data_IF_563113017075
#
_entry.id   IF_563113017075
#
_cell.length_a   1.000
_cell.length_b   1.000
_cell.length_c   1.000
_cell.angle_alpha   90.00
_cell.angle_beta   90.00
_cell.angle_gamma   90.00
#
_symmetry.space_group_name_H-M   'P 1'
#
loop_
_entity.id
_entity.type
_entity.pdbx_description
1 polymer ?
#
# COMPACT_ATOMS: atom_id res chain seq x y z
N UNK A 1 -24.38 34.55 0.25
CA UNK A 1 -25.18 33.55 0.98
C UNK A 1 -24.32 33.79 2.55
N UNK A 2 -24.63 34.45 3.13
CA UNK A 2 -24.60 34.75 4.93
C UNK A 2 -24.96 33.48 5.74
N UNK A 3 -23.25 33.01 6.23
CA UNK A 3 -23.53 31.98 7.24
C UNK A 3 -23.18 32.47 8.37
N UNK A 4 -24.15 32.58 9.23
CA UNK A 4 -24.60 33.35 10.43
C UNK A 4 -24.30 31.63 11.96
N UNK A 5 -23.01 31.82 12.23
CA UNK A 5 -22.66 30.70 12.99
C UNK A 5 -22.92 31.57 14.55
N UNK A 6 -23.88 31.01 15.83
CA UNK A 6 -24.50 30.95 16.82
C UNK A 6 -23.31 30.02 17.49
N UNK A 7 -22.88 30.67 18.72
CA UNK A 7 -22.01 29.30 19.58
C UNK A 7 -23.02 28.45 20.40
N UNK A 8 -23.29 27.20 20.64
CA UNK A 8 -23.66 26.58 22.01
C UNK A 8 -22.62 26.44 22.87
N UNK A 9 -23.23 26.59 24.25
CA UNK A 9 -22.84 26.08 25.61
C UNK A 9 -22.37 24.59 26.07
N UNK A 10 -21.39 24.63 26.25
CA UNK A 10 -21.34 23.30 26.96
C UNK A 10 -21.38 23.57 28.36
N UNK A 11 -22.27 22.84 28.69
CA UNK A 11 -22.57 22.01 29.85
C UNK A 11 -21.74 21.17 30.38
N UNK A 12 -20.76 21.43 31.57
CA UNK A 12 -20.29 20.16 32.04
C UNK A 12 -21.04 19.73 33.03
N UNK A 13 -21.71 18.26 33.06
CA UNK A 13 -22.22 17.15 33.83
C UNK A 13 -21.17 15.74 34.29
N UNK A 14 -20.72 16.26 35.79
CA UNK A 14 -19.88 15.53 35.78
C UNK A 14 -20.87 14.26 36.05
N UNK A 15 -20.54 13.26 35.53
CA UNK A 15 -21.81 11.44 36.20
C UNK A 15 -20.30 10.59 35.24
N UNK A 16 -19.82 10.14 36.97
CA UNK A 16 -19.00 8.99 37.07
C UNK A 16 -19.96 7.66 37.08
N UNK A 17 -19.37 6.75 35.76
CA UNK A 17 -20.51 5.53 35.76
C UNK A 17 -19.13 4.71 35.69
N UNK A 18 -19.02 3.75 37.19
CA UNK A 18 -18.54 2.74 37.33
C UNK A 18 -18.94 1.41 36.49
N UNK A 19 -18.35 1.09 34.90
CA UNK A 19 -18.39 -0.21 34.52
C UNK A 19 -16.87 -0.99 35.19
N UNK A 20 -17.85 -1.99 35.76
CA UNK A 20 -17.07 -3.38 36.55
C UNK A 20 -16.48 -4.37 35.03
N UNK A 21 -15.78 -4.39 34.39
CA UNK A 21 -15.70 -5.55 33.60
C UNK A 21 -14.71 -6.52 34.68
N UNK A 22 -15.57 -7.42 34.47
CA UNK A 22 -15.20 -8.84 34.98
C UNK A 22 -15.08 -9.67 33.79
N UNK A 23 -13.79 -9.31 32.73
CA UNK A 23 -13.64 -9.81 31.75
C UNK A 23 -11.91 -10.07 31.38
N UNK A 24 -11.93 -11.09 33.01
CA UNK A 24 -10.62 -12.23 32.46
C UNK A 24 -10.69 -13.76 31.71
N UNK A 25 -10.01 -13.08 30.53
CA UNK A 25 -10.23 -14.07 29.45
C UNK A 25 -8.97 -15.12 30.63
N UNK A 26 -9.54 -16.42 30.68
CA UNK A 26 -8.62 -17.73 31.38
C UNK A 26 -7.55 -17.83 30.40
N UNK A 27 -6.46 -17.71 31.20
CA UNK A 27 -5.22 -17.61 31.06
C UNK A 27 -5.00 -19.13 30.12
N UNK A 28 -4.54 -18.42 28.92
CA UNK A 28 -4.61 -20.34 28.15
C UNK A 28 -3.40 -21.00 28.61
N UNK A 29 -2.76 -20.81 29.48
CA UNK A 29 -2.30 -21.86 30.69
C UNK A 29 -3.33 -23.10 31.20
N UNK A 30 -4.68 -22.29 31.71
CA UNK A 30 -5.16 -23.22 31.97
C UNK A 30 -6.27 -24.19 31.24
N UNK A 31 -6.03 -23.93 29.95
CA UNK A 31 -6.54 -24.99 28.83
C UNK A 31 -5.37 -25.89 28.25
N UNK A 32 -4.31 -25.20 28.15
CA UNK A 32 -3.05 -26.38 27.89
C UNK A 32 -2.58 -27.32 29.18
N UNK A 33 -2.80 -26.76 30.51
CA UNK A 33 -2.29 -27.36 31.79
C UNK A 33 -3.22 -29.00 32.06
N UNK A 34 -4.21 -29.59 30.88
CA UNK A 34 -5.21 -31.09 31.02
C UNK A 34 -4.55 -31.68 30.37
N UNK A 35 -3.82 -31.21 29.19
CA UNK A 35 -3.40 -31.52 27.81
C UNK A 35 -1.78 -32.15 28.57
N UNK A 36 -1.28 -31.29 28.86
CA UNK A 36 0.15 -31.47 29.23
C UNK A 36 -0.18 -32.50 30.06
N UNK A 37 -0.67 -32.67 31.40
CA UNK A 37 -0.93 -33.40 32.23
C UNK A 37 -1.17 -34.48 31.87
N UNK A 38 -2.18 -34.96 31.01
CA UNK A 38 -2.64 -36.24 30.48
C UNK A 38 -1.49 -36.91 29.51
N UNK A 39 -0.31 -36.25 28.83
CA UNK A 39 0.73 -36.29 28.17
C UNK A 39 1.45 -37.07 28.59
N UNK A 40 1.98 -36.18 29.85
CA UNK A 40 2.93 -36.67 31.26
C UNK A 40 2.52 -37.73 31.87
N UNK A 41 1.09 -38.55 31.87
CA UNK A 41 0.44 -39.39 32.43
C UNK A 41 1.01 -40.41 31.57
N UNK A 42 0.64 -40.02 30.32
CA UNK A 42 0.76 -41.34 29.26
C UNK A 42 1.89 -42.06 28.88
N UNK A 43 3.40 -40.80 29.23
CA UNK A 43 4.34 -41.00 28.81
C UNK A 43 5.00 -42.05 30.01
N UNK A 44 4.55 -41.41 31.61
CA UNK A 44 5.06 -42.19 32.65
C UNK A 44 4.31 -43.46 32.78
N UNK A 45 3.35 -43.73 31.95
CA UNK A 45 2.70 -45.41 32.24
C UNK A 45 3.21 -46.01 30.99
N UNK A 46 3.67 -45.27 29.69
CA UNK A 46 4.42 -46.02 28.36
C UNK A 46 5.71 -46.26 29.03
N UNK A 47 6.71 -45.80 29.78
CA UNK A 47 8.31 -45.99 30.76
C UNK A 47 7.78 -46.63 31.49
N UNK A 48 6.61 -47.41 32.23
CA UNK A 48 6.96 -47.80 33.09
C UNK A 48 6.09 -49.49 32.53
N UNK A 49 5.71 -49.55 31.66
CA UNK A 49 5.44 -51.03 30.88
C UNK A 49 6.48 -51.00 30.16
N UNK A 50 7.84 -50.04 30.02
CA UNK A 50 8.65 -50.34 29.02
C UNK A 50 10.16 -51.32 30.14
N UNK A 51 10.06 -50.27 31.33
CA UNK A 51 10.63 -51.16 32.69
C UNK A 51 10.84 -51.96 33.40
N UNK A 52 9.78 -53.08 32.80
CA UNK A 52 9.11 -54.15 33.00
C UNK A 52 10.18 -55.59 31.91
N UNK A 53 10.61 -54.65 30.78
CA UNK A 53 11.64 -55.67 30.04
C UNK A 53 13.06 -55.41 30.96
N UNK A 54 13.69 -56.71 31.37
CA UNK A 54 14.35 -56.84 31.93
C UNK A 54 15.46 -56.90 31.29
N UNK A 55 15.84 -56.17 29.54
CA UNK A 55 16.86 -55.99 28.54
C UNK A 55 17.84 -54.97 28.64
N UNK A 56 18.95 -55.06 28.34
CA UNK A 56 19.86 -53.52 28.45
C UNK A 56 19.40 -52.80 28.00
N UNK A 57 18.88 -52.65 26.55
CA UNK A 57 18.69 -51.62 26.03
C UNK A 57 16.95 -50.68 26.28
N UNK A 58 16.31 -51.63 27.88
CA UNK A 58 15.42 -50.41 28.36
C UNK A 58 16.21 -49.20 29.42
N UNK A 59 17.49 -49.05 29.90
CA UNK A 59 17.86 -48.65 29.98
C UNK A 59 18.32 -47.25 29.05
N UNK A 60 18.64 -47.35 27.82
CA UNK A 60 19.25 -46.15 27.20
C UNK A 60 17.74 -45.14 26.87
N UNK A 61 16.72 -46.53 26.49
CA UNK A 61 15.19 -45.43 26.12
C UNK A 61 14.61 -44.62 27.25
N UNK A 62 15.11 -44.63 28.44
CA UNK A 62 14.94 -43.74 30.02
C UNK A 62 15.25 -43.02 29.75
N UNK A 63 17.06 -43.17 29.52
CA UNK A 63 17.74 -41.57 29.43
C UNK A 63 16.92 -40.57 28.22
N UNK A 64 16.95 -41.16 27.35
CA UNK A 64 16.63 -40.39 26.22
C UNK A 64 14.96 -39.63 26.63
N UNK A 65 14.12 -40.56 27.27
CA UNK A 65 12.58 -39.66 27.74
C UNK A 65 12.74 -38.60 28.41
N UNK A 66 13.64 -38.85 29.62
CA UNK A 66 13.95 -37.94 30.81
C UNK A 66 14.93 -36.96 30.28
N UNK A 67 15.92 -37.25 29.60
CA UNK A 67 16.57 -35.93 28.33
C UNK A 67 15.78 -35.31 27.56
N UNK A 68 14.29 -35.76 26.97
CA UNK A 68 13.61 -35.20 25.54
C UNK A 68 12.56 -34.37 26.60
N UNK A 69 11.98 -34.88 27.77
CA UNK A 69 11.18 -34.00 28.96
C UNK A 69 11.65 -32.95 29.58
N UNK A 70 13.05 -32.83 29.77
CA UNK A 70 13.83 -32.01 30.17
C UNK A 70 14.11 -30.78 29.57
N UNK A 71 14.62 -30.93 27.99
CA UNK A 71 14.54 -30.11 26.98
C UNK A 71 13.07 -29.17 26.71
N UNK A 72 12.10 -29.86 26.69
CA UNK A 72 10.50 -29.74 26.36
C UNK A 72 10.48 -28.49 27.67
N UNK A 73 10.70 -28.55 28.38
CA UNK A 73 10.23 -27.81 30.01
C UNK A 73 11.38 -26.90 30.12
N UNK A 74 12.56 -26.97 29.52
CA UNK A 74 13.52 -26.05 29.15
C UNK A 74 12.95 -24.98 28.07
N UNK A 75 12.59 -25.46 26.85
CA UNK A 75 11.76 -24.35 25.76
C UNK A 75 10.43 -23.61 26.26
N UNK A 76 9.70 -24.38 27.08
CA UNK A 76 8.30 -24.24 27.35
C UNK A 76 8.68 -22.96 28.77
N UNK A 77 9.84 -23.20 29.43
CA UNK A 77 9.77 -22.38 30.56
C UNK A 77 11.01 -20.67 29.71
N UNK A 78 11.79 -20.91 28.47
CA UNK A 78 12.29 -19.67 27.77
C UNK A 78 11.15 -19.60 27.05
N UNK A 79 9.95 -19.78 26.89
CA UNK A 79 9.12 -19.28 25.75
C UNK A 79 8.02 -18.60 26.45
N UNK A 80 7.52 -19.25 27.90
CA UNK A 80 6.64 -18.61 29.12
C UNK A 80 7.07 -17.28 29.57
N UNK A 81 8.60 -16.86 29.51
CA UNK A 81 8.99 -15.57 29.78
C UNK A 81 9.53 -14.54 28.84
N UNK A 82 9.56 -15.56 27.07
CA UNK A 82 9.49 -14.23 26.66
C UNK A 82 7.88 -13.82 26.09
N UNK A 83 7.32 -14.16 26.09
CA UNK A 83 6.00 -14.06 26.46
C UNK A 83 5.49 -13.03 27.23
N UNK A 84 5.76 -13.34 28.52
CA UNK A 84 5.52 -12.44 29.67
C UNK A 84 6.23 -11.34 29.33
N UNK A 85 7.40 -11.09 29.06
CA UNK A 85 8.10 -9.99 28.09
C UNK A 85 7.60 -9.49 27.35
N UNK A 86 7.43 -10.01 26.48
CA UNK A 86 6.61 -9.20 25.22
C UNK A 86 5.51 -8.46 26.08
N UNK A 87 4.85 -9.10 26.58
CA UNK A 87 3.44 -8.80 27.15
C UNK A 87 3.53 -7.31 28.22
N UNK A 88 4.77 -7.75 28.88
CA UNK A 88 4.64 -6.39 29.62
C UNK A 88 5.49 -5.22 29.04
N UNK A 89 6.23 -5.01 27.73
CA UNK A 89 6.68 -4.34 26.86
C UNK A 89 4.93 -3.76 26.28
N UNK A 90 4.71 -4.76 25.69
CA UNK A 90 3.08 -4.12 24.97
C UNK A 90 1.99 -2.97 25.92
N UNK A 91 1.71 -3.83 27.86
CA UNK A 91 1.46 -3.14 28.50
C UNK A 91 2.17 -1.52 28.87
N UNK A 92 3.48 -1.89 28.96
CA UNK A 92 4.17 -0.51 29.07
C UNK A 92 4.19 0.64 27.69
N UNK A 93 3.67 0.24 26.53
CA UNK A 93 3.32 0.80 25.47
C UNK A 93 2.28 1.36 25.41
N UNK A 94 1.45 0.62 26.14
CA UNK A 94 0.14 1.34 25.99
C UNK A 94 -0.17 2.44 27.46
N UNK A 95 0.38 2.35 27.85
CA UNK A 95 0.42 3.30 29.21
C UNK A 95 1.55 4.77 28.95
N UNK A 96 2.23 4.21 28.41
CA UNK A 96 3.51 5.58 27.73
C UNK A 96 2.96 6.14 26.43
N UNK A 97 1.93 6.09 25.45
CA UNK A 97 1.78 6.63 24.48
C UNK A 97 2.53 7.69 24.13
N UNK A 98 3.15 8.56 24.83
CA UNK A 98 4.17 10.01 25.02
C UNK A 98 5.39 9.74 25.19
N UNK A 99 5.91 8.71 25.42
CA UNK A 99 7.35 8.50 25.35
C UNK A 99 7.91 7.13 24.74
N UNK A 100 6.99 6.17 24.06
CA UNK A 100 7.85 5.23 23.11
C UNK A 100 8.23 5.78 21.80
N UNK A 101 8.14 6.77 21.63
CA UNK A 101 8.75 6.74 20.24
C UNK A 101 10.02 7.56 20.20
N UNK A 102 10.71 7.97 21.47
CA UNK A 102 11.97 8.87 21.56
C UNK A 102 12.68 8.48 20.71
N UNK A 103 13.26 7.29 21.36
CA UNK A 103 14.94 6.62 20.49
C UNK A 103 14.41 6.83 19.18
N UNK A 104 13.40 6.56 18.23
CA UNK A 104 13.28 6.55 16.76
C UNK A 104 11.84 6.03 16.38
N UNK A 105 11.13 7.43 16.28
CA UNK A 105 9.77 8.07 15.92
C UNK A 105 9.44 7.24 14.41
N UNK A 106 10.64 6.56 13.59
CA UNK A 106 10.89 6.21 12.60
C UNK A 106 10.42 7.50 11.76
N UNK A 107 9.76 6.41 9.97
CA UNK A 107 9.26 7.76 9.19
C UNK A 107 7.83 8.81 9.45
N UNK A 108 7.50 8.49 10.48
CA UNK A 108 6.75 9.53 10.77
C UNK A 108 7.01 10.96 11.75
N UNK A 109 8.11 10.39 12.22
CA UNK A 109 9.26 11.65 13.23
C UNK A 109 8.66 13.11 12.46
N UNK A 110 8.94 13.35 10.62
CA UNK A 110 8.66 14.72 10.71
C UNK A 110 7.36 14.89 10.92
N UNK A 111 6.34 14.23 10.62
CA UNK A 111 4.88 14.74 11.40
C UNK A 111 4.43 15.00 12.37
N UNK A 112 5.11 13.87 13.41
CA UNK A 112 4.96 14.10 14.56
C UNK A 112 5.51 14.93 15.45
N UNK A 113 6.45 15.17 15.33
CA UNK A 113 7.49 16.32 15.69
C UNK A 113 7.73 17.66 14.76
N UNK A 114 6.95 17.85 13.44
CA UNK A 114 7.14 19.22 13.05
C UNK A 114 6.89 20.13 13.61
N UNK A 115 6.12 20.01 14.76
CA UNK A 115 5.67 21.88 15.56
C UNK A 115 7.25 22.13 16.50
N UNK A 116 7.90 21.06 16.93
CA UNK A 116 8.67 20.90 17.38
C UNK A 116 10.47 20.95 17.45
N UNK A 117 10.55 19.79 16.38
CA UNK A 117 11.70 19.63 15.89
C UNK A 117 12.80 20.93 15.42
N UNK A 118 11.78 21.60 14.73
CA UNK A 118 12.53 22.81 14.17
C UNK A 118 12.36 24.57 14.68
N UNK A 119 11.53 24.68 15.73
CA UNK A 119 11.68 25.51 16.46
C UNK A 119 12.76 25.56 17.38
N UNK A 120 12.94 24.70 18.39
CA UNK A 120 13.68 24.32 19.40
C UNK A 120 15.19 23.94 18.98
N UNK A 121 15.55 24.27 17.82
CA UNK A 121 17.22 24.14 17.48
C UNK A 121 17.55 24.89 16.50
N UNK A 122 18.65 25.86 17.01
CA UNK A 122 19.10 26.75 15.43
C UNK A 122 19.68 25.90 14.45
N UNK A 123 19.46 24.82 14.20
CA UNK A 123 19.61 24.06 12.79
C UNK A 123 18.45 23.85 12.11
N UNK A 124 18.15 24.59 10.77
CA UNK A 124 17.75 24.46 9.62
C UNK A 124 17.64 23.40 9.11
N UNK A 125 18.44 22.02 9.32
CA UNK A 125 18.85 20.67 8.48
C UNK A 125 18.78 19.47 9.93
N UNK A 126 18.24 18.57 9.64
CA UNK A 126 18.35 17.11 10.59
C UNK A 126 18.82 15.95 9.54
N UNK A 127 19.40 15.63 10.29
CA UNK A 127 20.34 14.32 9.60
C UNK A 127 19.25 12.77 10.38
N UNK A 128 18.49 12.40 9.36
CA UNK A 128 18.08 10.94 9.80
C UNK A 128 19.09 10.07 9.75
N UNK A 129 19.56 9.35 10.66
CA UNK A 129 19.63 7.63 10.82
C UNK A 129 18.94 6.81 10.88
N UNK A 130 17.97 6.48 9.89
CA UNK A 130 17.13 4.92 10.55
C UNK A 130 18.17 3.98 10.41
N UNK A 131 18.12 3.44 11.90
CA UNK A 131 18.35 1.95 12.29
C UNK A 131 18.02 1.00 11.59
N UNK A 132 16.69 0.78 10.42
CA UNK A 132 15.83 -0.18 9.93
C UNK A 132 15.84 0.39 8.58
N UNK A 133 16.28 1.46 7.82
CA UNK A 133 16.57 1.75 6.53
C UNK A 133 17.67 2.02 6.58
N UNK A 134 18.18 1.62 5.37
CA UNK A 134 20.11 1.60 4.97
C UNK A 134 20.16 3.06 4.61
N UNK A 135 19.06 3.93 3.95
CA UNK A 135 19.52 5.09 3.60
C UNK A 135 19.12 6.00 4.75
N UNK A 136 20.42 7.20 4.93
CA UNK A 136 20.12 8.08 5.89
C UNK A 136 19.55 9.19 4.97
N UNK A 137 18.47 10.12 5.60
CA UNK A 137 17.92 11.36 4.91
C UNK A 137 18.26 12.47 5.65
N UNK A 138 17.97 13.54 4.88
CA UNK A 138 18.22 15.24 5.72
C UNK A 138 16.44 15.52 5.46
N UNK A 139 16.50 15.86 6.63
CA UNK A 139 14.81 16.49 6.69
C UNK A 139 15.35 18.52 6.77
N UNK A 140 14.61 18.98 6.19
CA UNK A 140 15.04 20.93 6.08
C UNK A 140 13.87 21.22 6.51
N UNK A 141 13.90 22.13 7.27
CA UNK A 141 12.89 22.98 7.41
C UNK A 141 12.97 24.51 7.23
N UNK A 142 13.78 24.99 6.37
CA UNK A 142 14.32 26.08 5.75
C UNK A 142 14.11 26.05 4.04
N UNK A 143 12.82 27.20 3.89
CA UNK A 143 12.90 27.06 1.91
C UNK A 143 13.87 27.22 1.48
N UNK A 144 14.77 28.52 1.85
CA UNK A 144 16.13 29.04 1.10
C UNK A 144 17.06 27.53 1.19
N UNK A 145 17.45 26.73 2.49
CA UNK A 145 17.94 25.39 2.02
C UNK A 145 17.06 24.35 1.22
N UNK A 146 16.04 24.39 1.20
CA UNK A 146 15.48 23.41 0.05
C UNK A 146 15.98 23.71 -0.87
N UNK A 147 15.51 25.34 -1.54
CA UNK A 147 15.87 25.81 -2.37
C UNK A 147 17.47 25.43 -3.11
N UNK A 148 18.28 25.56 -2.25
CA UNK A 148 19.96 25.45 -2.38
C UNK A 148 19.78 23.80 -2.99
N UNK A 149 19.57 23.25 -2.31
CA UNK A 149 19.47 21.42 -2.42
C UNK A 149 18.81 21.28 -3.89
N UNK A 150 17.65 21.45 -4.33
CA UNK A 150 16.62 21.83 -5.37
C UNK A 150 17.62 22.45 -6.41
N UNK A 151 18.60 22.93 -6.13
CA UNK A 151 18.88 23.99 -7.19
C UNK A 151 20.24 22.95 -7.55
N UNK A 152 21.03 21.99 -6.62
CA UNK A 152 22.17 21.35 -6.75
C UNK A 152 21.73 19.81 -7.87
N UNK A 153 20.69 19.63 -8.17
CA UNK A 153 20.07 18.28 -9.01
C UNK A 153 20.63 18.16 -9.65
N UNK A 154 21.51 18.62 -10.64
CA UNK A 154 22.36 18.26 -12.36
C UNK A 154 23.73 17.68 -11.68
N UNK A 155 23.32 17.23 -9.91
CA UNK A 155 24.94 16.18 -9.27
C UNK A 155 24.45 15.17 -9.73
N UNK A 156 23.32 14.83 -9.60
CA UNK A 156 23.11 13.34 -8.96
C UNK A 156 22.57 12.45 -10.43
N UNK A 157 23.44 11.23 -10.59
CA UNK A 157 23.08 10.76 -11.69
C UNK A 157 21.59 9.89 -12.20
N UNK A 158 20.72 10.22 -10.67
CA UNK A 158 19.32 9.96 -10.93
C UNK A 158 18.88 10.90 -11.74
N UNK A 159 19.05 11.88 -12.19
CA UNK A 159 18.49 13.16 -12.63
C UNK A 159 18.50 12.69 -13.81
N UNK A 160 19.14 12.44 -14.70
CA UNK A 160 19.15 12.06 -15.99
C UNK A 160 18.10 11.32 -16.25
N UNK A 161 17.89 10.29 -15.42
CA UNK A 161 16.67 9.30 -15.86
C UNK A 161 15.55 10.21 -15.45
N UNK A 162 15.66 10.99 -14.76
CA UNK A 162 14.22 11.69 -14.45
C UNK A 162 14.35 13.00 -15.31
N UNK A 163 15.00 13.61 -16.02
CA UNK A 163 14.77 14.49 -16.64
C UNK A 163 14.17 13.90 -17.93
N UNK A 164 14.94 12.84 -18.57
CA UNK A 164 14.01 12.13 -19.37
C UNK A 164 12.99 11.89 -19.36
N UNK A 165 12.89 11.14 -18.86
CA UNK A 165 11.09 11.01 -18.71
C UNK A 165 10.30 12.01 -18.65
N UNK A 166 10.60 13.00 -17.67
CA UNK A 166 10.22 14.47 -17.52
C UNK A 166 10.12 14.98 -18.95
N UNK A 167 10.55 15.03 -19.32
CA UNK A 167 10.69 15.51 -20.83
C UNK A 167 9.74 15.32 -21.99
N UNK A 168 9.74 13.54 -21.39
CA UNK A 168 8.66 12.86 -22.40
C UNK A 168 7.11 12.53 -22.01
N UNK A 169 6.53 13.23 -20.61
CA UNK A 169 5.83 13.01 -19.47
C UNK A 169 5.19 14.95 -19.77
N UNK A 170 6.14 15.74 -19.94
CA UNK A 170 5.95 17.41 -20.02
C UNK A 170 4.89 17.75 -20.91
N UNK A 171 4.76 17.22 -22.33
CA UNK A 171 4.08 17.59 -23.42
C UNK A 171 2.32 17.45 -22.97
N UNK A 172 2.23 16.22 -22.02
CA UNK A 172 0.91 15.84 -21.41
C UNK A 172 0.33 16.81 -20.51
N UNK A 173 1.44 17.59 -20.09
CA UNK A 173 0.83 18.72 -19.21
C UNK A 173 0.78 20.17 -19.42
N UNK A 174 0.28 20.03 -20.73
CA UNK A 174 0.45 21.50 -21.40
C UNK A 174 -0.85 22.53 -20.92
N UNK A 175 -0.21 23.81 -20.96
CA UNK A 175 -1.40 24.73 -20.52
C UNK A 175 -2.63 24.01 -21.24
N UNK A 176 -2.95 23.97 -22.53
CA UNK A 176 -3.77 23.39 -23.50
C UNK A 176 -4.78 22.42 -23.01
N UNK A 177 -4.55 21.92 -22.37
CA UNK A 177 -4.85 20.24 -22.10
C UNK A 177 -5.96 21.18 -20.43
N UNK A 178 -5.86 21.90 -19.92
CA UNK A 178 -5.96 22.14 -18.41
C UNK A 178 -7.74 22.33 -19.13
N UNK A 179 -8.16 23.07 -19.73
CA UNK A 179 -9.44 23.28 -20.48
C UNK A 179 -10.53 21.89 -20.55
N UNK A 180 -9.29 21.14 -21.14
CA UNK A 180 -10.17 19.47 -21.10
C UNK A 180 -10.08 18.79 -19.83
N UNK A 181 -9.27 18.82 -18.62
CA UNK A 181 -9.24 18.60 -17.60
C UNK A 181 -10.28 18.94 -16.68
N UNK A 182 -11.14 20.41 -16.84
CA UNK A 182 -11.94 21.13 -16.26
C UNK A 182 -13.11 20.72 -16.72
N UNK A 183 -13.18 20.72 -18.16
CA UNK A 183 -14.54 19.95 -18.53
C UNK A 183 -14.48 18.46 -18.36
N UNK A 184 -13.93 17.63 -18.13
CA UNK A 184 -13.92 16.22 -17.81
C UNK A 184 -14.14 16.61 -16.19
N UNK A 185 -13.97 16.67 -15.48
CA UNK A 185 -14.00 17.30 -13.82
C UNK A 185 -15.55 17.98 -13.42
N UNK A 186 -16.43 18.78 -14.66
CA UNK A 186 -17.49 19.00 -14.60
C UNK A 186 -18.39 17.98 -14.78
N UNK A 187 -18.27 17.22 -16.33
CA UNK A 187 -19.18 15.93 -16.28
C UNK A 187 -19.03 15.12 -15.47
N UNK A 188 -17.80 14.52 -15.29
CA UNK A 188 -17.58 13.39 -13.55
C UNK A 188 -18.91 14.00 -12.21
N UNK A 189 -18.58 15.38 -12.26
CA UNK A 189 -19.37 15.89 -11.17
C UNK A 189 -21.06 15.94 -11.62
N UNK A 190 -21.32 15.85 -12.69
CA UNK A 190 -22.75 15.82 -13.15
C UNK A 190 -22.99 14.84 -13.00
N UNK A 191 -22.02 13.46 -14.04
CA UNK A 191 -22.66 12.40 -13.54
C UNK A 191 -22.56 11.34 -12.01
N UNK A 192 -21.87 12.15 -10.91
CA UNK A 192 -21.44 11.58 -9.96
C UNK A 192 -22.82 12.35 -8.96
N UNK A 193 -23.20 13.32 -9.24
CA UNK A 193 -24.64 13.81 -8.75
C UNK A 193 -25.73 13.24 -9.01
N UNK A 194 -25.91 12.97 -10.48
CA UNK A 194 -27.48 12.42 -10.89
C UNK A 194 -27.01 10.87 -10.74
N UNK A 195 -26.16 10.29 -10.37
CA UNK A 195 -26.11 9.30 -10.00
C UNK A 195 -25.99 8.56 -8.36
N UNK A 196 -25.84 9.90 -7.56
CA UNK A 196 -25.81 9.57 -6.10
C UNK A 196 -27.78 10.30 -5.82
N UNK A 197 -28.37 11.19 -6.83
CA UNK A 197 -29.53 11.52 -6.42
C UNK A 197 -29.38 12.44 -5.59
N UNK A 198 -28.32 13.45 -5.84
CA UNK A 198 -28.11 15.09 -5.00
C UNK A 198 -28.90 15.97 -5.90
N UNK A 199 -28.97 15.66 -7.27
CA UNK A 199 -29.68 16.55 -7.89
C UNK A 199 -31.28 16.96 -7.14
N UNK A 200 -31.93 16.09 -6.80
CA UNK A 200 -33.20 15.82 -5.70
C UNK A 200 -33.19 16.92 -4.52
N UNK A 201 -32.44 16.46 -3.69
CA UNK A 201 -31.84 17.19 -2.48
C UNK A 201 -31.56 18.50 -2.20
N UNK A 202 -32.20 19.08 -0.84
CA UNK A 202 -32.08 19.90 -0.66
C UNK A 202 -30.65 20.30 0.23
N UNK A 203 -30.43 18.77 0.77
CA UNK A 203 -29.20 18.56 1.46
C UNK A 203 -28.84 16.78 1.64
N UNK A 204 -27.85 17.07 1.33
CA UNK A 204 -26.85 16.22 1.15
C UNK A 204 -25.67 15.60 2.27
N UNK A 205 -25.94 14.40 2.74
CA UNK A 205 -25.53 13.79 4.35
C UNK A 205 -24.22 12.91 3.49
N UNK A 206 -23.20 13.34 3.38
CA UNK A 206 -22.06 12.15 3.30
C UNK A 206 -21.17 11.59 4.00
N UNK A 207 -21.46 10.41 4.64
CA UNK A 207 -20.56 9.82 5.76
C UNK A 207 -19.30 10.10 5.60
N UNK A 208 -18.60 10.01 4.77
CA UNK A 208 -16.99 10.28 4.33
C UNK A 208 -17.07 10.58 3.18
N UNK A 209 -16.14 11.96 2.81
CA UNK A 209 -15.70 12.74 1.25
C UNK A 209 -14.70 12.34 0.78
N UNK A 210 -14.14 11.15 1.87
CA UNK A 210 -12.52 11.24 0.89
C UNK A 210 -12.42 9.63 0.03
N UNK A 211 -13.42 8.60 0.66
CA UNK A 211 -14.01 7.81 -1.26
C UNK A 211 -14.92 8.29 -2.22
N UNK A 212 -15.88 9.42 -1.77
CA UNK A 212 -16.10 9.88 -2.92
C UNK A 212 -14.99 10.97 -3.99
N UNK A 213 -14.10 11.96 -3.08
CA UNK A 213 -12.63 12.49 -3.49
C UNK A 213 -11.98 11.89 -4.25
N UNK A 214 -11.92 10.54 -3.76
CA UNK A 214 -10.68 9.58 -4.61
C UNK A 214 -10.81 8.80 -6.11
N UNK A 215 -12.36 8.51 -5.75
CA UNK A 215 -13.34 8.03 -6.74
C UNK A 215 -13.07 9.16 -8.26
N UNK A 216 -13.79 9.89 -7.58
CA UNK A 216 -14.11 11.49 -8.48
C UNK A 216 -12.13 12.09 -9.22
N UNK A 217 -11.49 11.79 -8.53
CA UNK A 217 -10.01 12.30 -9.11
C UNK A 217 -9.38 11.33 -9.95
N UNK A 218 -9.72 9.83 -9.51
CA UNK A 218 -8.93 8.71 -10.16
C UNK A 218 -9.94 8.97 -11.30
N UNK A 219 -11.27 9.02 -12.08
CA UNK A 219 -12.02 8.59 -13.42
C UNK A 219 -11.41 9.98 -14.00
N UNK A 220 -11.12 10.98 -13.81
CA UNK A 220 -10.27 13.03 -13.92
C UNK A 220 -9.35 11.98 -14.93
N UNK A 221 -8.21 11.08 -13.43
CA UNK A 221 -6.74 11.21 -13.92
C UNK A 221 -6.90 9.91 -15.25
N UNK A 222 -8.08 8.98 -14.60
CA UNK A 222 -8.09 7.56 -16.07
C UNK A 222 -8.36 8.12 -17.50
N UNK A 223 -9.60 9.25 -17.48
CA UNK A 223 -10.01 9.88 -19.00
C UNK A 223 -9.43 10.77 -19.35
N UNK A 224 -8.23 12.17 -18.92
CA UNK A 224 -8.00 12.52 -18.85
C UNK A 224 -6.33 12.29 -19.41
N UNK A 225 -5.53 11.73 -18.33
CA UNK A 225 -4.25 11.11 -18.23
C UNK A 225 -3.70 9.46 -19.10
N UNK A 226 -5.15 9.11 -18.92
CA UNK A 226 -4.76 7.79 -19.23
C UNK A 226 -5.70 7.54 -20.70
N UNK A 227 -6.46 8.11 -21.20
CA UNK A 227 -7.66 7.83 -22.49
C UNK A 227 -8.65 6.47 -21.55
N UNK A 228 -8.88 6.13 -20.78
CA UNK A 228 -9.45 5.56 -20.21
C UNK A 228 -11.32 5.74 -19.86
N UNK A 229 -11.75 5.05 -20.88
CA UNK A 229 -13.70 4.82 -20.48
C UNK A 229 -14.16 4.36 -19.66
N UNK A 230 -13.50 5.39 -17.83
CA UNK A 230 -14.19 5.06 -16.51
C UNK A 230 -15.50 6.07 -16.63
N UNK A 231 -16.53 4.95 -16.55
CA UNK A 231 -17.72 5.80 -16.13
C UNK A 231 -18.07 5.98 -14.54
N UNK A 232 -19.10 7.03 -13.89
CA UNK A 232 -19.25 6.81 -12.47
C UNK A 232 -20.04 6.05 -12.09
N UNK A 233 -20.69 5.53 -12.99
CA UNK A 233 -21.91 4.52 -12.95
C UNK A 233 -20.98 3.00 -12.31
N UNK A 234 -21.34 2.63 -11.50
CA UNK A 234 -20.70 1.48 -11.01
C UNK A 234 -22.21 0.39 -11.85
N UNK A 235 -22.04 -0.05 -13.27
CA UNK A 235 -22.40 -0.62 -13.52
C UNK A 235 -21.75 -2.16 -12.78
N UNK A 236 -23.36 -2.96 -12.34
CA UNK A 236 -22.82 -3.77 -11.42
C UNK A 236 -22.36 -5.16 -12.58
N UNK A 237 -22.17 -4.95 -13.73
CA UNK A 237 -21.79 -5.99 -14.57
C UNK A 237 -20.20 -6.34 -13.91
N UNK A 238 -19.98 -7.51 -14.30
CA UNK A 238 -18.53 -7.83 -13.26
C UNK A 238 -17.26 -7.16 -14.86
N UNK A 239 -17.47 -5.94 -14.53
CA UNK A 239 -16.72 -5.47 -15.91
C UNK A 239 -15.39 -4.67 -14.89
N UNK A 240 -14.28 -4.76 -16.14
CA UNK A 240 -13.08 -4.47 -15.38
C UNK A 240 -12.68 -3.24 -14.86
N UNK A 241 -13.74 -2.24 -14.82
CA UNK A 241 -13.52 -0.94 -14.08
C UNK A 241 -13.44 -1.01 -12.62
N UNK A 242 -14.75 -2.27 -12.32
CA UNK A 242 -14.66 -2.16 -10.82
C UNK A 242 -13.03 -2.58 -10.31
N UNK A 243 -12.91 -3.56 -10.93
CA UNK A 243 -11.55 -4.42 -10.44
C UNK A 243 -10.26 -3.59 -10.33
N UNK A 244 -10.32 -2.16 -11.94
CA UNK A 244 -9.44 -1.13 -11.59
C UNK A 244 -9.67 -0.41 -10.29
N UNK A 245 -10.72 0.04 -9.97
CA UNK A 245 -11.11 1.00 -8.62
C UNK A 245 -10.69 0.08 -7.41
N UNK A 246 -10.99 -1.46 -7.57
CA UNK A 246 -10.42 -1.96 -6.48
C UNK A 246 -9.22 -2.36 -6.24
N UNK A 247 -8.47 -2.57 -7.58
CA UNK A 247 -6.90 -2.42 -7.63
C UNK A 247 -6.06 -1.27 -6.89
N UNK A 248 -6.59 0.24 -7.48
CA UNK A 248 -6.11 1.14 -6.85
C UNK A 248 -6.59 1.50 -5.48
N UNK A 249 -7.30 1.46 -4.98
CA UNK A 249 -8.09 1.71 -3.11
C UNK A 249 -7.37 0.27 -2.87
N UNK A 250 -6.24 -0.52 -3.41
CA UNK A 250 -5.96 -1.52 -2.77
C UNK A 250 -3.94 -1.19 -2.93
N UNK A 251 -3.83 -0.88 -3.83
CA UNK A 251 -2.62 -0.26 -4.59
C UNK A 251 -2.66 1.09 -3.27
N UNK A 252 -3.28 1.92 -2.94
CA UNK A 252 -2.93 3.00 -2.19
C UNK A 252 -2.96 3.15 -1.36
N UNK A 253 -3.82 2.08 -0.47
CA UNK A 253 -3.72 1.51 1.42
C UNK A 253 -2.35 0.79 1.37
N UNK A 254 -2.15 0.01 0.46
CA UNK A 254 -0.63 -0.99 0.65
C UNK A 254 0.60 -0.12 0.31
N UNK A 255 0.57 0.89 -0.54
CA UNK A 255 1.67 2.15 -0.75
C UNK A 255 2.51 2.52 0.10
N UNK A 256 1.67 2.80 1.76
CA UNK A 256 2.37 3.10 2.76
C UNK A 256 3.52 2.03 3.42
N UNK A 257 2.56 0.95 4.07
CA UNK A 257 3.07 0.02 4.34
C UNK A 257 4.07 -0.59 3.34
N UNK A 258 4.22 -0.47 2.90
CA UNK A 258 5.59 -1.04 1.27
C UNK A 258 6.41 -0.24 1.61
N UNK A 259 6.55 1.09 1.65
CA UNK A 259 7.76 2.44 2.22
C UNK A 259 8.29 2.20 3.62
N UNK A 260 7.34 1.84 3.95
CA UNK A 260 8.15 1.77 6.21
C UNK A 260 8.79 0.27 6.10
N UNK A 261 8.36 -0.42 5.46
CA UNK A 261 8.49 -1.72 5.55
C UNK A 261 9.51 -2.49 5.04
N UNK A 262 10.92 -2.59 5.54
CA UNK A 262 11.98 -3.16 5.16
C UNK A 262 11.92 -4.02 3.99
N UNK A 263 12.38 -4.17 3.12
CA UNK A 263 12.72 -5.60 2.08
C UNK A 263 12.88 -7.20 2.78
N UNK A 264 13.72 -7.04 3.64
CA UNK A 264 14.19 -8.24 4.33
C UNK A 264 13.37 -8.86 5.05
N UNK A 265 12.56 -7.82 5.60
CA UNK A 265 10.61 -8.55 6.39
C UNK A 265 10.30 -8.98 5.62
N UNK A 266 9.79 -8.82 4.71
CA UNK A 266 9.12 -9.31 3.46
C UNK A 266 9.74 -10.75 2.99
N UNK A 267 10.77 -11.45 3.13
CA UNK A 267 11.74 -12.11 3.25
C UNK A 267 11.71 -12.96 4.21
N UNK A 268 10.56 -12.94 5.43
CA UNK A 268 10.76 -14.00 7.23
C UNK A 268 9.58 -14.90 6.61
N UNK A 269 9.99 -15.84 7.40
CA UNK A 269 9.05 -16.68 7.17
C UNK A 269 7.87 -16.45 7.84
N UNK A 270 7.21 -15.87 8.16
CA UNK A 270 6.43 -15.69 9.28
C UNK A 270 4.85 -16.30 8.82
N UNK A 271 4.64 -17.39 9.65
CA UNK A 271 3.47 -18.06 8.74
C UNK A 271 2.79 -17.26 9.82
N UNK A 272 1.94 -16.22 9.30
CA UNK A 272 0.85 -15.67 10.00
C UNK A 272 -0.07 -16.13 10.60
N UNK A 273 -0.36 -16.96 11.59
CA UNK A 273 -1.23 -18.01 12.65
C UNK A 273 -2.47 -17.00 13.32
N UNK A 274 -2.76 -15.56 12.76
CA UNK A 274 -3.13 -14.80 13.64
C UNK A 274 -4.23 -14.04 12.58
N UNK A 275 -5.50 -15.34 13.14
CA UNK A 275 -6.66 -14.62 12.76
C UNK A 275 -7.80 -14.06 13.71
N UNK A 276 -7.16 -13.28 14.37
CA UNK A 276 -7.41 -12.64 15.78
C UNK A 276 -8.06 -11.02 15.56
N UNK A 277 -6.87 -10.45 15.26
CA UNK A 277 -6.75 -9.11 15.36
C UNK A 277 -7.71 -8.63 13.82
N UNK A 278 -9.06 -8.27 13.69
CA UNK A 278 -9.30 -7.84 13.04
C UNK A 278 -9.19 -6.46 12.17
N UNK A 279 -8.40 -5.98 12.53
CA UNK A 279 -8.10 -4.31 12.22
C UNK A 279 -6.58 -4.63 11.29
N UNK A 280 -5.81 -5.51 11.86
CA UNK A 280 -4.22 -5.80 10.49
C UNK A 280 -5.05 -6.96 10.02
N UNK A 281 -5.75 -7.60 9.58
CA UNK A 281 -6.43 -8.53 8.82
C UNK A 281 -6.79 -8.00 7.20
N UNK A 282 -8.07 -7.23 7.44
CA UNK A 282 -8.08 -6.17 6.00
C UNK A 282 -7.02 -5.75 5.45
N UNK A 283 -5.66 -5.41 5.65
CA UNK A 283 -4.57 -4.67 5.42
C UNK A 283 -3.68 -5.47 4.71
N UNK A 284 -3.34 -7.09 5.59
CA UNK A 284 -2.66 -7.73 5.51
C UNK A 284 -2.77 -9.11 4.70
N UNK A 285 -4.27 -9.58 4.69
CA UNK A 285 -4.66 -10.54 3.02
C UNK A 285 -4.45 -9.68 2.16
N UNK A 286 -3.88 -8.71 1.96
CA UNK A 286 -3.82 -7.44 1.03
C UNK A 286 -1.96 -7.88 0.62
N UNK A 287 -1.67 -8.08 1.35
CA UNK A 287 0.33 -8.19 1.87
C UNK A 287 0.58 -9.47 0.70
N UNK A 288 -0.77 -10.47 0.59
CA UNK A 288 -0.09 -11.84 0.22
C UNK A 288 -0.55 -11.30 -1.35
N UNK A 289 -1.67 -10.88 -1.41
CA UNK A 289 -2.38 -10.42 -2.72
C UNK A 289 -1.29 -9.16 -3.35
N UNK A 290 -0.77 -8.47 -2.32
CA UNK A 290 0.42 -7.93 -3.15
C UNK A 290 1.73 -8.40 -3.75
N UNK A 291 1.79 -9.22 -3.34
CA UNK A 291 3.32 -10.16 -4.06
C UNK A 291 2.00 -10.77 -5.51
N UNK A 292 1.58 -11.37 -5.19
CA UNK A 292 0.70 -11.83 -6.59
C UNK A 292 0.60 -10.84 -7.27
N UNK A 293 -0.13 -9.33 -7.19
CA UNK A 293 -0.10 -8.38 -8.09
C UNK A 293 1.24 -7.96 -8.78
N UNK A 294 1.79 -7.50 -7.82
CA UNK A 294 3.31 -7.27 -8.02
C UNK A 294 3.74 -8.05 -9.48
N UNK A 295 3.89 -9.49 -9.24
CA UNK A 295 4.23 -10.40 -10.16
C UNK A 295 3.56 -10.21 -11.29
N UNK A 296 2.22 -10.15 -11.05
CA UNK A 296 1.59 -9.89 -12.46
C UNK A 296 1.64 -8.77 -13.13
N UNK A 297 1.97 -7.83 -12.27
CA UNK A 297 2.04 -6.32 -12.91
C UNK A 297 3.39 -6.06 -13.66
N UNK A 298 4.84 -6.88 -13.23
CA UNK A 298 5.60 -6.79 -13.58
C UNK A 298 5.81 -7.76 -15.08
N UNK A 299 5.12 -8.92 -14.85
CA UNK A 299 4.74 -9.82 -15.89
C UNK A 299 3.81 -9.20 -17.39
N UNK A 300 2.49 -8.45 -16.94
CA UNK A 300 1.78 -8.64 -17.86
C UNK A 300 1.74 -6.84 -18.73
N UNK A 301 1.84 -6.45 -17.85
CA UNK A 301 2.09 -4.54 -18.33
C UNK A 301 3.51 -4.11 -18.99
N UNK A 302 4.25 -4.48 -18.09
CA UNK A 302 5.77 -3.92 -18.30
C UNK A 302 6.25 -4.89 -20.13
N UNK A 303 5.65 -6.25 -19.97
CA UNK A 303 6.13 -6.89 -21.57
C UNK A 303 5.32 -6.48 -22.61
N UNK A 304 3.93 -5.73 -22.29
CA UNK A 304 2.86 -5.33 -22.95
C UNK A 304 3.21 -4.02 -23.47
N UNK A 305 3.54 -3.13 -22.77
CA UNK A 305 3.83 -1.76 -22.70
C UNK A 305 5.42 -1.51 -23.57
N UNK A 306 6.58 -2.45 -23.73
CA UNK A 306 7.77 -2.34 -24.33
C UNK A 306 7.57 -2.67 -25.79
N UNK A 307 6.38 -3.52 -26.31
CA UNK A 307 6.06 -4.03 -27.44
C UNK A 307 5.64 -2.94 -28.16
N UNK A 308 4.07 -2.12 -27.70
CA UNK A 308 3.34 -1.09 -28.15
C UNK A 308 4.17 0.25 -28.13
N UNK A 309 5.34 0.16 -27.86
CA UNK A 309 6.06 1.35 -27.30
C UNK A 309 6.95 1.58 -28.49
N UNK A 310 7.65 -0.11 -29.28
CA UNK A 310 8.60 -0.16 -30.07
C UNK A 310 8.13 0.18 -31.52
N UNK A 311 6.79 -0.54 -31.44
CA UNK A 311 5.93 -0.66 -32.99
C UNK A 311 5.84 1.04 -33.29
N UNK A 312 5.24 1.91 -31.80
CA UNK A 312 5.07 3.46 -32.46
C UNK A 312 6.13 4.47 -32.45
N UNK A 313 7.63 3.83 -31.81
CA UNK A 313 8.40 4.77 -32.22
C UNK A 313 9.14 4.48 -33.88
N UNK A 314 8.95 3.12 -33.87
CA UNK A 314 9.31 3.04 -35.45
C UNK A 314 7.84 3.85 -36.42
N UNK A 315 6.74 4.45 -36.40
CA UNK A 315 6.08 5.03 -36.82
C UNK A 315 6.30 6.39 -36.56
N UNK A 316 6.67 6.89 -35.79
CA UNK A 316 7.38 8.14 -35.45
C UNK A 316 8.68 8.70 -36.37
N UNK A 317 9.44 7.49 -36.29
CA UNK A 317 10.50 7.50 -37.14
C UNK A 317 10.02 7.71 -38.97
N UNK A 318 9.41 6.91 -39.31
CA UNK A 318 8.68 7.09 -40.55
C UNK A 318 8.19 8.56 -40.71
N UNK A 319 7.18 9.10 -39.60
CA UNK A 319 6.86 10.58 -39.93
C UNK A 319 7.91 11.42 -40.01
N UNK A 320 8.67 11.37 -39.29
CA UNK A 320 10.01 12.08 -39.34
C UNK A 320 10.50 12.14 -40.46
N UNK A 321 11.13 11.36 -41.28
CA UNK A 321 12.03 11.08 -42.57
C UNK A 321 10.72 11.69 -43.31
N UNK A 322 9.60 11.79 -43.44
CA UNK A 322 8.51 12.23 -44.14
C UNK A 322 8.73 13.82 -44.11
N UNK A 323 8.92 14.24 -42.77
CA UNK A 323 8.90 15.77 -42.57
C UNK A 323 10.30 16.39 -42.90
N UNK A 324 11.18 15.46 -43.07
CA UNK A 324 12.48 16.27 -43.65
C UNK A 324 12.52 15.94 -45.12
N UNK A 325 11.63 15.85 -45.78
CA UNK A 325 10.92 15.75 -47.32
C UNK A 325 10.16 16.79 -47.77
N UNK A 326 9.83 17.76 -47.01
CA UNK A 326 8.55 18.75 -46.85
C UNK A 326 8.79 19.98 -46.92
N UNK A 327 10.13 20.44 -47.28
CA UNK A 327 10.29 22.04 -47.31
C UNK A 327 9.52 21.98 -48.51
N UNK A 328 8.70 21.35 -49.52
CA UNK A 328 8.07 22.16 -50.67
C UNK A 328 6.66 21.28 -50.49
N UNK A 329 5.55 22.43 -50.69
CA UNK A 329 4.29 21.53 -50.24
C UNK A 329 3.55 20.50 -51.38
N UNK A 330 2.86 19.62 -51.00
CA UNK A 330 2.21 18.65 -51.83
C UNK A 330 2.93 17.84 -52.01
N UNK A 331 2.43 16.87 -50.97
CA UNK A 331 2.57 15.35 -50.67
C UNK A 331 1.37 14.54 -51.90
N UNK A 332 2.23 13.80 -53.07
CA UNK A 332 1.75 13.30 -54.11
C UNK A 332 0.28 12.32 -53.05
N UNK A 333 -1.35 12.72 -53.73
CA UNK A 333 -2.11 11.70 -53.37
C UNK A 333 -2.30 9.80 -52.56
N UNK A 334 -1.31 9.67 -53.62
CA UNK A 334 -0.79 8.10 -53.25
C UNK A 334 0.19 7.67 -51.97
N UNK A 335 0.48 8.81 -51.58
CA UNK A 335 1.61 8.60 -50.61
C UNK A 335 0.96 8.58 -49.16
N UNK A 336 0.09 9.85 -49.18
CA UNK A 336 -1.53 9.96 -48.04
C UNK A 336 -2.15 8.83 -47.80
N UNK A 337 -2.75 8.51 -49.07
CA UNK A 337 -3.65 7.14 -48.95
C UNK A 337 -3.06 5.91 -48.46
N UNK A 338 -1.83 5.17 -48.44
CA UNK A 338 -0.81 4.38 -48.33
C UNK A 338 -0.74 4.77 -46.34
N UNK A 339 -0.29 5.94 -46.21
CA UNK A 339 -0.15 6.06 -44.74
C UNK A 339 -1.27 5.87 -43.93
N UNK A 340 -2.48 6.49 -44.65
CA UNK A 340 -3.67 6.32 -43.82
C UNK A 340 -3.97 5.12 -43.86
N UNK A 341 -3.57 4.10 -45.21
CA UNK A 341 -3.95 2.77 -45.27
C UNK A 341 -3.20 2.12 -43.97
N UNK A 342 -1.94 2.33 -43.56
CA UNK A 342 -0.69 1.56 -42.65
C UNK A 342 -1.77 2.28 -40.97
N UNK A 343 -2.11 3.33 -40.89
CA UNK A 343 -2.73 3.69 -39.82
C UNK A 343 -3.90 3.36 -39.37
N UNK A 344 -4.52 3.28 -40.20
CA UNK A 344 -6.18 2.50 -40.55
C UNK A 344 -5.59 0.86 -40.39
N UNK A 345 -4.36 0.40 -40.84
CA UNK A 345 -4.41 -1.37 -40.51
C UNK A 345 -3.54 -1.97 -39.10
N UNK A 346 -3.07 -0.27 -38.56
CA UNK A 346 -2.99 -0.45 -37.16
C UNK A 346 -3.68 -0.10 -36.21
N UNK A 347 -4.74 0.24 -36.52
CA UNK A 347 -5.98 0.75 -35.13
C UNK A 347 -6.88 -0.42 -35.63
N UNK A 348 -7.01 -1.39 -36.61
CA UNK A 348 -7.76 -2.15 -36.95
C UNK A 348 -6.60 -3.27 -35.89
N UNK A 349 -5.83 -3.86 -36.19
CA UNK A 349 -4.89 -4.49 -35.60
C UNK A 349 -4.87 -4.11 -34.12
N UNK A 350 -4.54 -3.32 -33.25
CA UNK A 350 -5.22 -2.97 -32.22
C UNK A 350 -6.48 -3.37 -31.21
N UNK A 351 -8.01 -2.73 -32.14
CA UNK A 351 -8.82 -3.48 -32.17
C UNK A 351 -9.18 -4.85 -32.14
N UNK A 352 -8.26 -5.66 -32.90
CA UNK A 352 -8.18 -7.14 -32.83
C UNK A 352 -7.47 -7.69 -31.71
N UNK A 353 -6.66 -6.84 -31.60
CA UNK A 353 -6.14 -7.39 -30.19
C UNK A 353 -7.16 -7.26 -28.78
N UNK A 354 -7.89 -6.25 -28.82
CA UNK A 354 -8.75 -5.79 -27.83
C UNK A 354 -9.73 -6.84 -28.10
N UNK A 355 -10.28 -7.20 -29.52
CA UNK A 355 -11.38 -8.40 -29.69
C UNK A 355 -10.55 -9.74 -29.69
N UNK A 356 -9.92 -10.41 -29.51
CA UNK A 356 -8.51 -11.40 -29.00
C UNK A 356 -9.25 -11.87 -27.37
N UNK A 357 -9.61 -10.64 -26.90
CA UNK A 357 -10.26 -10.74 -25.21
C UNK A 357 -11.45 -10.84 -25.03
N UNK A 358 -12.37 -11.10 -26.01
CA UNK A 358 -13.48 -11.32 -26.35
C UNK A 358 -14.30 -12.73 -26.60
N UNK A 359 -13.08 -14.09 -26.61
CA UNK A 359 -13.02 -15.48 -26.37
C UNK A 359 -12.99 -15.70 -25.83
#
# INVERSE_FOLDING_TARGET
>A
MKFNAHPQKFLTGCGTFSVIFVGGYPSITRLLWPCVHSTCIWVLDRTRIAMRSNGPKSHVLMWFTVLGIAVLFGVLHVYTRYVAALNAAVQSAKSHQHLDHWWNPGYLWPRIWRKTAYFNHPHNVISMVPLLVKRSCYCVGSMEVMKQLLGQEGKIQLWDMWRRHRQIVGPAFNAKKYPLVTLEAVHTYKAMASTEGWEDQEEVVIPAINPVILRFTFIIMARCGFGLPVSWVNKNDSSKTAALEEALSVASTTLIPRFIIPRWVYGLPIKYSVASSVYLVRNLSVVSRLHEIDQAWNKHLMGKLVVTRKEYLSLEDEVDKLKISSAGWLLPPTDLVNILSKVMKCIKTANAMVNIKYR
#
